data_IF_261082669921
#
_entry.id   IF_261082669921
#
_cell.length_a   1.000
_cell.length_b   1.000
_cell.length_c   1.000
_cell.angle_alpha   90.00
_cell.angle_beta   90.00
_cell.angle_gamma   90.00
#
_symmetry.space_group_name_H-M   'P 1'
#
loop_
_entity.id
_entity.type
_entity.pdbx_description
1 polymer ?
#
# COMPACT_ATOMS: atom_id res chain seq x y z
N UNK A 1 -22.40 3.95 12.54
CA UNK A 1 -21.90 3.17 11.30
C UNK A 1 -22.64 3.69 10.38
N UNK A 2 -22.33 3.69 9.30
CA UNK A 2 -23.68 4.00 7.73
C UNK A 2 -23.38 2.19 7.48
N UNK A 3 -23.94 1.84 7.18
CA UNK A 3 -24.20 0.47 6.81
C UNK A 3 -22.81 0.21 5.35
N UNK A 4 -22.33 -0.87 5.43
CA UNK A 4 -21.63 -0.55 3.90
C UNK A 4 -22.65 -0.56 2.71
N UNK A 5 -22.12 -0.24 1.34
CA UNK A 5 -22.76 -0.24 0.10
C UNK A 5 -23.13 -1.95 0.39
N UNK A 6 -24.29 -2.07 -0.28
CA UNK A 6 -24.84 -3.43 -0.47
C UNK A 6 -24.65 -3.76 -1.82
N UNK A 7 -23.36 -4.97 -2.24
CA UNK A 7 -22.90 -5.89 -3.05
C UNK A 7 -23.97 -6.26 -4.15
N UNK A 8 -23.84 -5.08 -5.69
CA UNK A 8 -24.80 -5.50 -5.99
C UNK A 8 -23.99 -5.86 -7.45
N UNK A 9 -24.41 -7.02 -8.47
CA UNK A 9 -24.21 -7.48 -9.77
C UNK A 9 -24.34 -5.95 -10.77
N UNK A 10 -23.24 -5.70 -11.18
CA UNK A 10 -23.24 -4.25 -12.12
C UNK A 10 -23.13 -5.20 -13.63
N UNK A 11 -24.09 -5.56 -14.53
CA UNK A 11 -23.56 -5.65 -15.71
C UNK A 11 -24.00 -4.58 -16.89
N UNK A 12 -22.94 -4.65 -17.96
CA UNK A 12 -22.68 -3.59 -18.69
C UNK A 12 -21.65 -2.31 -18.09
N UNK A 13 -21.72 -2.36 -17.17
CA UNK A 13 -20.90 -1.00 -16.82
C UNK A 13 -21.52 0.16 -16.14
N UNK A 14 -22.96 0.41 -16.27
CA UNK A 14 -24.31 1.15 -15.66
C UNK A 14 -24.10 2.09 -13.96
N UNK A 15 -23.44 3.23 -13.71
CA UNK A 15 -23.18 3.57 -12.44
C UNK A 15 -21.34 3.29 -12.15
N UNK A 16 -20.60 3.15 -13.00
CA UNK A 16 -19.59 3.29 -12.82
C UNK A 16 -18.28 3.80 -13.20
N UNK A 17 -17.99 4.33 -12.56
CA UNK A 17 -16.47 5.27 -13.09
C UNK A 17 -15.42 4.67 -12.98
N UNK A 18 -14.84 4.62 -14.61
CA UNK A 18 -13.45 3.80 -14.43
C UNK A 18 -12.14 4.81 -14.71
N UNK A 19 -11.36 4.79 -13.57
CA UNK A 19 -10.12 6.16 -13.99
C UNK A 19 -8.82 5.43 -14.30
N UNK A 20 -8.51 5.29 -15.22
CA UNK A 20 -7.50 4.84 -15.96
C UNK A 20 -5.73 5.57 -15.41
N UNK A 21 -5.17 5.45 -14.97
CA UNK A 21 -3.95 5.73 -14.98
C UNK A 21 -2.97 5.08 -15.58
N UNK A 22 -2.39 5.65 -16.61
CA UNK A 22 -1.82 4.74 -17.85
C UNK A 22 -0.03 5.26 -17.63
N UNK A 23 0.18 6.50 -16.53
CA UNK A 23 1.31 6.30 -16.22
C UNK A 23 2.11 5.25 -15.30
N UNK A 24 1.10 4.53 -14.51
CA UNK A 24 1.06 3.22 -13.45
C UNK A 24 2.14 2.68 -14.44
N UNK A 25 3.07 1.43 -14.05
CA UNK A 25 3.25 0.32 -14.75
C UNK A 25 4.54 0.69 -16.13
N UNK A 26 4.74 1.32 -16.11
CA UNK A 26 5.23 1.55 -17.16
C UNK A 26 6.89 0.97 -17.78
N UNK A 27 7.27 0.31 -16.57
CA UNK A 27 7.94 -0.51 -16.40
C UNK A 27 7.75 -2.02 -17.15
N UNK A 28 6.41 -2.66 -18.02
CA UNK A 28 6.01 -3.64 -18.08
C UNK A 28 5.28 -3.74 -19.19
N UNK A 29 5.84 -4.29 -20.48
CA UNK A 29 4.55 -4.24 -22.10
C UNK A 29 3.51 -4.70 -21.26
N UNK A 30 2.22 -4.02 -21.04
CA UNK A 30 1.04 -4.71 -21.02
C UNK A 30 0.12 -4.04 -22.31
N UNK A 31 -0.79 -5.28 -23.02
CA UNK A 31 -2.34 -5.49 -23.69
C UNK A 31 -2.68 -3.86 -23.22
N UNK A 32 -3.46 -2.38 -23.69
CA UNK A 32 -4.21 -1.63 -23.22
C UNK A 32 -5.43 -2.26 -23.11
N UNK A 33 -5.63 -2.67 -21.65
CA UNK A 33 -7.51 -2.92 -21.32
C UNK A 33 -8.86 -1.82 -21.96
N UNK A 34 -8.17 -0.81 -22.97
CA UNK A 34 -9.08 -0.09 -22.73
C UNK A 34 -10.23 -0.61 -24.24
N UNK A 35 -9.67 -1.23 -25.19
CA UNK A 35 -10.66 -2.10 -25.64
C UNK A 35 -11.83 -3.24 -25.29
N UNK A 36 -11.09 -4.01 -24.12
CA UNK A 36 -11.72 -4.80 -23.71
C UNK A 36 -12.94 -4.27 -22.29
N UNK A 37 -11.98 -2.52 -21.93
CA UNK A 37 -13.26 -2.21 -20.80
C UNK A 37 -14.59 -2.02 -21.71
N UNK A 38 -14.09 -1.16 -23.07
CA UNK A 38 -15.40 -0.90 -24.07
C UNK A 38 -15.93 -1.83 -24.46
N UNK A 39 -15.93 -3.23 -24.73
CA UNK A 39 -16.16 -4.11 -25.23
C UNK A 39 -17.31 -4.64 -24.23
N UNK A 40 -16.92 -4.94 -22.73
CA UNK A 40 -17.65 -5.57 -21.94
C UNK A 40 -18.07 -4.10 -20.99
N UNK A 41 -18.12 -3.28 -20.45
CA UNK A 41 -18.71 -2.41 -19.97
C UNK A 41 -18.67 -0.67 -20.62
N UNK A 42 -19.72 -1.29 -21.80
CA UNK A 42 -20.02 -0.35 -22.74
C UNK A 42 -20.42 1.15 -21.85
N UNK A 43 -21.56 1.17 -20.77
CA UNK A 43 -22.04 1.98 -20.17
C UNK A 43 -21.37 2.79 -19.11
N UNK A 44 -20.16 2.03 -18.88
CA UNK A 44 -18.76 3.13 -17.82
C UNK A 44 -18.70 4.18 -18.23
N UNK A 45 -18.33 5.01 -17.62
CA UNK A 45 -17.90 6.37 -17.57
C UNK A 45 -16.65 6.03 -17.54
N UNK A 46 -15.69 5.96 -18.24
CA UNK A 46 -13.94 5.50 -18.36
C UNK A 46 -13.69 7.06 -18.39
N UNK A 47 -12.78 7.19 -18.09
CA UNK A 47 -11.94 8.63 -18.20
C UNK A 47 -10.19 7.94 -17.65
N UNK A 48 -9.41 9.05 -18.81
CA UNK A 48 -8.27 8.69 -18.36
C UNK A 48 -7.53 10.05 -17.42
N UNK A 49 -6.94 9.67 -16.58
CA UNK A 49 -6.13 10.47 -15.80
C UNK A 49 -5.11 11.52 -16.40
N UNK A 50 -4.93 12.79 -16.61
CA UNK A 50 -4.27 13.50 -17.36
C UNK A 50 -2.80 13.83 -17.15
N UNK A 51 -1.88 14.44 -17.37
CA UNK A 51 -0.61 15.06 -16.67
C UNK A 51 -1.23 15.84 -15.44
N UNK A 52 -0.98 15.72 -14.67
CA UNK A 52 -1.09 16.58 -13.54
C UNK A 52 -2.11 16.59 -12.75
N UNK A 53 -3.35 15.97 -13.48
CA UNK A 53 -4.83 15.68 -12.92
C UNK A 53 -4.61 15.35 -11.19
N UNK A 54 -5.45 15.23 -10.68
CA UNK A 54 -5.56 14.72 -8.98
C UNK A 54 -6.57 13.75 -9.54
N UNK A 55 -6.53 12.71 -9.03
CA UNK A 55 -7.55 11.50 -8.99
C UNK A 55 -8.95 12.34 -7.86
N UNK A 56 -8.72 12.48 -7.09
CA UNK A 56 -9.64 13.37 -6.01
C UNK A 56 -10.46 14.35 -7.21
N UNK A 57 -9.91 14.70 -8.09
CA UNK A 57 -11.05 15.72 -8.33
C UNK A 57 -11.71 14.89 -9.68
N UNK A 58 -11.39 14.56 -10.05
CA UNK A 58 -12.21 13.62 -11.57
C UNK A 58 -13.05 12.85 -10.58
N UNK A 59 -12.63 12.30 -9.36
CA UNK A 59 -14.05 11.66 -8.76
C UNK A 59 -14.74 12.32 -8.02
N UNK A 60 -14.27 13.54 -7.45
CA UNK A 60 -15.13 14.66 -6.67
C UNK A 60 -16.54 15.37 -7.35
N UNK A 61 -15.45 15.82 -8.84
CA UNK A 61 -16.29 15.85 -9.86
C UNK A 61 -17.84 15.11 -10.51
N UNK A 62 -17.53 13.68 -10.29
CA UNK A 62 -18.02 12.61 -10.88
C UNK A 62 -19.42 12.69 -9.50
N UNK A 63 -18.70 12.51 -7.92
CA UNK A 63 -19.34 12.38 -6.92
C UNK A 63 -20.88 13.75 -7.36
N UNK A 64 -20.25 14.92 -7.84
CA UNK A 64 -20.95 15.90 -7.49
C UNK A 64 -22.08 15.78 -8.73
N UNK A 65 -22.38 15.26 -9.98
CA UNK A 65 -23.40 14.90 -10.76
C UNK A 65 -25.00 14.64 -10.14
N UNK A 66 -26.17 14.59 -11.14
CA UNK A 66 -27.28 14.57 -10.81
C UNK A 66 -27.28 12.91 -10.67
N UNK A 67 -26.48 11.87 -11.03
CA UNK A 67 -26.57 10.34 -10.80
C UNK A 67 -25.46 10.09 -11.29
N UNK A 68 -24.48 10.47 -9.37
CA UNK A 68 -23.19 9.96 -9.10
C UNK A 68 -23.42 8.54 -9.21
N UNK A 69 -21.77 7.75 -9.33
CA UNK A 69 -21.68 6.43 -9.97
C UNK A 69 -21.82 5.95 -8.61
N UNK A 70 -22.41 4.91 -8.24
CA UNK A 70 -22.14 3.66 -7.26
C UNK A 70 -21.24 2.96 -7.31
N UNK A 71 -20.21 2.54 -8.15
CA UNK A 71 -19.45 2.00 -8.05
C UNK A 71 -17.67 2.62 -8.37
N UNK A 72 -16.96 3.09 -7.87
CA UNK A 72 -15.41 4.22 -8.10
C UNK A 72 -14.48 2.76 -8.47
N UNK A 73 -14.21 2.64 -10.04
CA UNK A 73 -13.44 1.99 -10.75
C UNK A 73 -11.68 2.73 -11.06
N UNK A 74 -10.55 1.63 -10.49
CA UNK A 74 -9.60 2.51 -10.79
C UNK A 74 -8.48 1.11 -11.79
N UNK A 75 -7.92 1.40 -13.07
CA UNK A 75 -6.56 0.99 -13.26
C UNK A 75 -5.55 1.47 -13.49
N UNK A 76 -4.69 1.04 -12.33
CA UNK A 76 -3.34 1.55 -11.70
C UNK A 76 -2.71 0.52 -11.61
N UNK A 77 -1.61 1.22 -10.42
CA UNK A 77 -0.55 0.52 -9.86
C UNK A 77 -1.03 0.87 -8.26
N UNK A 78 -0.12 0.22 -6.90
CA UNK A 78 -1.28 0.33 -5.88
C UNK A 78 -1.19 1.64 -5.10
N UNK A 79 -0.45 2.20 -5.18
CA UNK A 79 -1.01 4.06 -5.10
C UNK A 79 -2.29 4.61 -5.05
N UNK A 80 -2.75 3.95 -6.91
CA UNK A 80 -3.62 4.32 -7.29
C UNK A 80 -4.72 3.83 -6.75
N UNK A 81 -4.55 2.68 -6.68
CA UNK A 81 -5.37 1.90 -6.00
C UNK A 81 -5.47 2.30 -4.18
N UNK A 82 -4.61 2.60 -3.91
CA UNK A 82 -4.77 3.02 -2.10
C UNK A 82 -5.60 4.39 -2.18
N UNK A 83 -5.26 5.31 -2.82
CA UNK A 83 -5.90 6.32 -3.26
C UNK A 83 -7.46 6.46 -3.81
N UNK A 84 -8.00 5.73 -4.48
CA UNK A 84 -9.59 5.36 -5.37
C UNK A 84 -9.94 4.71 -3.84
N UNK A 85 -9.02 3.90 -3.20
CA UNK A 85 -9.86 2.93 -1.97
C UNK A 85 -10.74 4.41 -0.87
N UNK A 86 -9.37 5.32 -0.58
CA UNK A 86 -9.69 6.13 0.12
C UNK A 86 -11.33 6.70 0.02
N UNK A 87 -11.24 7.15 -1.55
CA UNK A 87 -12.39 7.88 -2.12
C UNK A 87 -13.04 7.21 -2.21
N UNK A 88 -13.09 6.09 -2.56
CA UNK A 88 -14.33 5.36 -2.08
C UNK A 88 -15.02 5.11 -0.78
N UNK A 89 -14.03 5.32 0.26
CA UNK A 89 -14.54 4.93 1.46
C UNK A 89 -15.08 6.43 2.10
N UNK A 90 -14.48 7.60 1.70
CA UNK A 90 -15.00 9.01 1.67
C UNK A 90 -16.62 9.03 1.11
N UNK A 91 -16.39 8.41 0.28
CA UNK A 91 -18.12 8.72 -0.79
C UNK A 91 -18.98 7.29 -0.51
N UNK A 92 -18.97 6.75 0.58
CA UNK A 92 -19.72 5.42 0.46
C UNK A 92 -19.62 4.61 -0.85
N UNK A 93 -18.99 4.45 -1.38
CA UNK A 93 -19.07 3.45 -2.97
C UNK A 93 -18.46 2.22 -2.67
N UNK A 94 -18.27 0.95 -3.72
CA UNK A 94 -18.11 -0.03 -3.57
C UNK A 94 -16.89 0.06 -5.07
N UNK A 95 -16.04 -0.46 -4.36
CA UNK A 95 -14.10 -0.05 -5.30
C UNK A 95 -14.03 -0.98 -6.19
N UNK A 96 -14.06 -1.18 -7.57
CA UNK A 96 -13.67 -2.02 -8.26
C UNK A 96 -11.82 -1.61 -8.94
N UNK A 97 -11.25 -2.63 -8.19
CA UNK A 97 -9.57 -2.63 -8.63
C UNK A 97 -9.22 -3.41 -10.04
N UNK A 98 -8.34 -2.69 -11.03
CA UNK A 98 -7.74 -3.16 -12.20
C UNK A 98 -6.24 -3.38 -12.13
N UNK A 99 -5.99 -4.49 -12.46
CA UNK A 99 -4.25 -4.47 -11.91
C UNK A 99 -3.09 -3.43 -13.10
N UNK A 100 -3.14 -2.26 -13.21
CA UNK A 100 -2.21 -2.04 -14.03
C UNK A 100 -0.96 -1.05 -13.78
N UNK A 101 -0.59 -1.58 -12.47
CA UNK A 101 0.71 -1.43 -12.15
C UNK A 101 2.01 -2.53 -12.20
N UNK A 102 3.28 -2.93 -11.54
CA UNK A 102 3.85 -3.62 -12.14
C UNK A 102 4.05 -4.44 -10.60
N UNK A 103 3.50 -4.32 -9.87
CA UNK A 103 3.55 -5.53 -8.43
C UNK A 103 2.18 -5.81 -8.32
N UNK A 104 1.05 -4.77 -8.59
CA UNK A 104 -0.60 -4.99 -8.18
C UNK A 104 -0.43 -5.57 -6.41
N UNK A 105 0.35 -5.57 -5.54
CA UNK A 105 0.14 -6.41 -4.51
C UNK A 105 -1.66 -6.34 -3.38
N UNK A 106 -1.74 -5.48 -3.97
CA UNK A 106 -3.28 -5.43 -3.41
C UNK A 106 -4.25 -6.41 -4.54
N UNK A 107 -4.44 -6.15 -5.73
CA UNK A 107 -5.60 -6.63 -6.41
C UNK A 107 -5.14 -7.81 -6.27
N UNK A 108 -3.56 -8.33 -6.10
CA UNK A 108 -3.74 -10.06 -5.90
C UNK A 108 -3.47 -10.75 -5.32
N UNK A 109 -3.80 -10.48 -3.54
CA UNK A 109 -4.52 -10.48 -2.55
C UNK A 109 -5.87 -10.44 -2.62
N UNK A 110 -6.22 -9.82 -3.26
CA UNK A 110 -7.67 -9.70 -3.64
C UNK A 110 -8.13 -10.88 -4.64
N UNK A 111 -7.16 -11.84 -5.41
CA UNK A 111 -7.25 -12.74 -6.07
C UNK A 111 -7.99 -12.04 -7.65
N UNK A 112 -7.42 -10.63 -7.39
CA UNK A 112 -7.97 -9.79 -8.84
C UNK A 112 -6.45 -10.01 -10.11
N UNK A 113 -6.46 -10.69 -10.64
CA UNK A 113 -5.59 -11.19 -11.28
C UNK A 113 -4.82 -10.12 -12.78
N UNK A 114 -6.17 -9.99 -13.44
CA UNK A 114 -6.01 -8.84 -14.46
C UNK A 114 -7.76 -8.72 -14.52
N UNK A 115 -7.86 -7.80 -15.76
CA UNK A 115 -8.87 -7.09 -16.06
C UNK A 115 -10.43 -7.81 -16.12
N UNK A 116 -10.21 -8.81 -16.75
CA UNK A 116 -11.18 -9.89 -16.70
C UNK A 116 -11.46 -10.57 -15.60
N UNK A 117 -10.84 -11.04 -14.90
CA UNK A 117 -11.08 -10.76 -13.49
C UNK A 117 -12.14 -9.67 -12.59
N UNK A 118 -11.46 -8.43 -12.99
CA UNK A 118 -12.31 -7.69 -12.09
C UNK A 118 -13.68 -7.56 -12.77
N UNK A 119 -13.89 -7.16 -14.32
CA UNK A 119 -15.01 -7.29 -14.23
C UNK A 119 -15.84 -8.58 -14.08
N UNK A 120 -15.17 -9.87 -14.42
CA UNK A 120 -16.13 -11.17 -14.26
C UNK A 120 -16.92 -11.23 -12.47
N UNK A 121 -16.11 -10.33 -11.76
CA UNK A 121 -16.53 -9.88 -10.44
C UNK A 121 -17.12 -9.26 -10.11
N UNK A 122 -17.14 -7.90 -10.74
CA UNK A 122 -17.93 -6.64 -11.07
C UNK A 122 -19.45 -7.20 -11.61
N UNK A 123 -19.26 -8.17 -12.60
CA UNK A 123 -20.56 -8.86 -13.42
C UNK A 123 -21.28 -9.82 -12.09
N UNK A 124 -20.67 -10.36 -11.73
CA UNK A 124 -21.36 -11.28 -11.08
C UNK A 124 -21.78 -10.83 -9.62
N UNK A 125 -21.63 -9.68 -9.50
CA UNK A 125 -22.06 -9.10 -8.03
C UNK A 125 -20.83 -9.66 -6.75
N UNK A 126 -19.72 -10.35 -6.74
CA UNK A 126 -19.29 -10.63 -5.88
C UNK A 126 -17.49 -10.14 -5.15
N UNK A 127 -17.82 -9.60 -4.16
CA UNK A 127 -17.63 -8.65 -3.11
C UNK A 127 -16.62 -9.54 -2.09
N UNK A 128 -15.83 -8.88 -1.47
CA UNK A 128 -14.73 -8.77 -0.18
C UNK A 128 -15.04 -7.45 0.50
N UNK A 129 -15.03 -7.22 1.99
CA UNK A 129 -14.78 -6.78 2.46
C UNK A 129 -13.47 -6.42 3.50
N UNK A 130 -12.80 -5.16 2.81
CA UNK A 130 -11.29 -5.40 3.17
C UNK A 130 -10.74 -4.08 4.69
N UNK A 131 -10.26 -4.96 5.44
CA UNK A 131 -9.82 -4.22 6.18
C UNK A 131 -8.43 -3.42 5.95
N UNK A 132 -8.66 -2.40 6.88
CA UNK A 132 -7.53 -0.98 6.24
C UNK A 132 -6.82 -0.64 7.84
N UNK A 133 -5.87 -0.01 7.42
CA UNK A 133 -5.63 0.88 8.50
C UNK A 133 -5.14 2.37 8.54
N UNK A 134 -6.15 3.29 9.33
CA UNK A 134 -6.31 4.75 9.27
C UNK A 134 -4.77 4.98 10.43
N UNK A 135 -4.25 5.61 9.44
CA UNK A 135 -2.71 6.41 9.92
C UNK A 135 -3.10 8.43 10.38
N UNK A 136 -2.87 8.44 11.50
CA UNK A 136 -3.15 9.76 11.59
C UNK A 136 -1.68 10.33 12.28
N UNK A 137 -0.93 11.41 11.59
CA UNK A 137 -0.06 11.74 11.73
C UNK A 137 -0.04 13.07 12.96
N UNK A 138 0.09 14.00 13.94
CA UNK A 138 0.37 14.36 14.90
C UNK A 138 -1.74 14.65 14.80
N UNK A 139 -1.42 15.98 14.85
CA UNK A 139 -3.39 16.42 14.27
C UNK A 139 -3.87 16.83 13.02
N UNK A 140 -3.02 16.01 12.15
CA UNK A 140 -3.43 15.69 10.34
C UNK A 140 -4.62 15.38 10.71
N UNK A 141 -4.96 15.14 9.11
CA UNK A 141 -6.39 14.64 8.94
C UNK A 141 -5.80 13.48 9.16
N UNK A 142 -7.11 11.64 8.90
CA UNK A 142 -6.38 10.75 8.93
C UNK A 142 -6.31 10.38 7.77
N UNK A 143 -5.47 9.50 7.41
CA UNK A 143 -4.73 8.68 5.69
C UNK A 143 -5.18 7.03 5.81
N UNK A 144 -5.92 6.71 4.50
CA UNK A 144 -6.23 5.18 4.81
C UNK A 144 -4.93 4.59 4.29
N UNK A 145 -4.31 3.41 4.45
CA UNK A 145 -3.52 2.91 4.04
C UNK A 145 -4.12 0.85 3.83
N UNK A 146 -4.03 0.68 2.82
CA UNK A 146 -4.84 -0.68 2.30
C UNK A 146 -3.50 -2.11 2.84
N UNK A 147 -2.27 -1.86 2.98
CA UNK A 147 -1.52 -2.41 3.35
C UNK A 147 -0.49 -2.64 4.14
N UNK A 148 0.14 -1.31 4.35
CA UNK A 148 1.09 -1.23 5.39
C UNK A 148 1.41 0.23 5.41
N UNK A 149 1.88 0.74 6.46
CA UNK A 149 2.39 1.70 7.07
C UNK A 149 3.74 1.54 7.71
N UNK A 150 5.11 2.37 7.40
CA UNK A 150 6.44 2.07 7.64
C UNK A 150 7.24 3.68 7.92
N UNK A 151 8.17 3.44 9.11
CA UNK A 151 9.39 4.08 9.29
C UNK A 151 10.41 3.86 9.69
N UNK A 152 11.07 4.36 9.19
CA UNK A 152 12.80 4.20 9.57
C UNK A 152 13.86 3.95 8.14
N UNK A 153 14.63 3.03 8.05
CA UNK A 153 15.48 2.71 6.95
C UNK A 153 15.12 2.59 5.39
N UNK A 154 13.59 2.32 5.35
CA UNK A 154 12.38 2.22 4.64
C UNK A 154 11.88 3.49 3.71
N UNK A 155 11.86 4.64 3.86
CA UNK A 155 11.38 5.85 3.11
C UNK A 155 12.75 6.23 3.15
N UNK A 156 14.02 6.02 2.78
CA UNK A 156 15.58 6.77 2.69
C UNK A 156 15.48 5.58 1.24
N UNK A 157 15.19 4.55 1.31
CA UNK A 157 15.67 3.52 0.19
C UNK A 157 14.60 4.29 -1.07
N UNK A 158 13.27 4.69 -0.69
CA UNK A 158 12.36 5.23 -1.80
C UNK A 158 12.96 6.45 -2.09
N UNK A 159 13.23 7.27 -1.52
CA UNK A 159 13.61 8.89 -1.50
C UNK A 159 14.86 8.88 -3.15
N UNK A 160 15.59 7.43 -2.96
CA UNK A 160 16.70 7.65 -3.59
C UNK A 160 16.53 6.82 -4.66
N UNK A 161 14.94 6.13 -5.05
CA UNK A 161 14.37 5.97 -6.25
C UNK A 161 14.08 7.24 -7.59
N UNK A 162 13.64 7.94 -6.87
CA UNK A 162 13.54 9.45 -7.78
C UNK A 162 14.48 9.87 -7.97
N UNK A 163 15.46 10.22 -7.24
CA UNK A 163 16.74 11.51 -7.85
C UNK A 163 17.54 10.97 -8.12
N UNK A 164 17.58 9.55 -8.56
CA UNK A 164 19.24 9.10 -9.34
C UNK A 164 18.53 8.11 -11.08
N UNK A 165 17.71 8.95 -11.50
CA UNK A 165 17.33 7.91 -12.58
C UNK A 165 18.09 8.28 -13.68
N UNK A 166 19.44 8.50 -13.94
CA UNK A 166 20.27 8.47 -15.03
C UNK A 166 21.61 7.55 -14.90
N UNK A 167 21.72 6.29 -15.67
CA UNK A 167 22.61 6.34 -16.62
C UNK A 167 23.34 5.01 -15.40
N UNK A 168 23.07 3.66 -15.55
CA UNK A 168 23.58 2.84 -15.55
C UNK A 168 22.63 1.52 -15.67
N UNK A 169 22.91 0.49 -16.23
CA UNK A 169 22.13 -0.61 -16.30
C UNK A 169 20.96 -0.76 -15.33
N UNK A 170 19.73 -0.55 -15.88
CA UNK A 170 18.51 -0.36 -15.08
C UNK A 170 17.96 -1.31 -13.56
N UNK A 171 18.78 -2.20 -13.18
CA UNK A 171 19.03 -3.29 -12.16
C UNK A 171 20.22 -2.94 -11.26
N UNK A 172 21.27 -2.84 -11.89
CA UNK A 172 22.58 -2.68 -11.19
C UNK A 172 22.70 -1.54 -10.41
N UNK A 173 22.10 -0.09 -11.37
CA UNK A 173 21.69 1.11 -10.56
C UNK A 173 21.02 1.12 -9.36
N UNK A 174 19.66 0.09 -9.24
CA UNK A 174 19.03 0.24 -8.24
C UNK A 174 19.53 -0.56 -7.09
N UNK A 175 20.23 -1.60 -7.34
CA UNK A 175 21.15 -2.06 -6.36
C UNK A 175 21.97 -1.59 -5.42
N UNK A 176 23.15 -0.79 -6.65
CA UNK A 176 23.84 0.11 -5.96
C UNK A 176 23.62 1.27 -5.25
N UNK A 177 22.32 2.26 -5.42
CA UNK A 177 21.88 3.02 -4.61
C UNK A 177 21.02 2.54 -3.96
N UNK A 178 20.28 1.05 -3.73
CA UNK A 178 20.27 0.82 -2.53
C UNK A 178 21.13 0.20 -1.43
N UNK A 179 22.33 -0.18 -1.83
CA UNK A 179 23.42 -0.25 -1.07
C UNK A 179 24.06 0.96 -0.53
N UNK A 180 24.13 1.72 -0.96
CA UNK A 180 24.62 3.20 -0.78
C UNK A 180 23.91 3.91 0.37
N UNK A 181 22.18 3.67 0.37
CA UNK A 181 21.30 4.18 1.12
C UNK A 181 21.36 2.94 2.11
N UNK A 182 21.53 2.30 2.09
CA UNK A 182 21.51 1.14 3.36
C UNK A 182 23.06 1.22 4.37
N UNK A 183 23.99 1.87 3.55
CA UNK A 183 25.49 2.47 4.06
C UNK A 183 25.52 3.64 5.36
N UNK A 184 23.95 4.35 4.76
CA UNK A 184 24.00 5.38 5.33
C UNK A 184 23.14 5.79 6.47
N UNK A 185 21.77 4.88 6.00
CA UNK A 185 20.68 4.38 7.68
C UNK A 185 21.02 4.25 9.09
N UNK A 186 20.48 4.99 9.90
CA UNK A 186 21.21 5.21 11.02
C UNK A 186 19.46 4.86 11.65
N UNK A 187 19.63 4.77 12.94
CA UNK A 187 18.70 3.80 13.83
C UNK A 187 17.73 5.17 14.03
N UNK A 188 16.58 5.27 13.83
CA UNK A 188 15.84 6.54 14.56
C UNK A 188 15.49 6.13 15.80
N UNK A 189 14.88 7.36 16.77
CA UNK A 189 14.60 7.19 17.88
C UNK A 189 12.84 6.72 17.75
N UNK A 190 12.32 5.58 18.38
CA UNK A 190 11.16 5.75 18.77
C UNK A 190 10.71 6.16 20.28
N UNK A 191 9.09 6.34 20.41
CA UNK A 191 8.39 6.74 22.04
C UNK A 191 7.76 5.74 21.98
N UNK A 192 7.40 4.79 22.98
CA UNK A 192 5.92 3.95 22.94
C UNK A 192 5.53 4.30 24.32
N UNK A 193 4.73 4.25 24.57
CA UNK A 193 4.50 4.20 26.15
C UNK A 193 5.34 4.87 27.16
N UNK A 194 5.67 5.87 26.71
CA UNK A 194 6.96 6.62 27.64
C UNK A 194 8.13 6.15 27.89
N UNK A 195 7.95 4.94 26.65
CA UNK A 195 9.36 4.14 26.82
C UNK A 195 10.28 4.27 25.46
N UNK A 196 11.59 4.73 25.40
CA UNK A 196 12.27 5.35 24.37
C UNK A 196 13.31 3.83 23.80
N UNK A 197 13.12 3.63 22.18
CA UNK A 197 13.45 2.51 21.84
C UNK A 197 14.46 3.27 20.64
N UNK A 198 15.49 2.66 20.11
CA UNK A 198 16.22 2.79 18.95
C UNK A 198 16.18 1.84 18.01
N UNK A 199 15.49 2.33 16.70
CA UNK A 199 15.02 1.22 15.85
C UNK A 199 15.51 1.58 14.43
N UNK A 200 15.41 0.41 13.88
CA UNK A 200 15.96 0.60 12.24
C UNK A 200 14.44 0.72 11.45
N UNK A 201 13.95 -0.24 12.07
CA UNK A 201 12.44 0.53 11.31
C UNK A 201 11.02 -0.08 12.10
N UNK A 202 10.13 0.57 11.54
CA UNK A 202 8.95 0.13 12.23
C UNK A 202 8.41 -0.31 10.85
N UNK A 203 7.33 -1.38 11.07
CA UNK A 203 6.80 -1.96 9.90
C UNK A 203 5.33 -2.18 10.45
N UNK A 204 4.12 -1.21 10.12
CA UNK A 204 2.66 -1.30 10.45
C UNK A 204 2.19 -1.99 9.52
N UNK A 205 1.37 -3.63 9.57
CA UNK A 205 0.82 -4.28 8.08
C UNK A 205 -0.44 -4.82 8.60
N UNK A 206 -1.18 -4.37 7.73
CA UNK A 206 -2.98 -4.93 7.78
C UNK A 206 -2.89 -6.38 7.97
N UNK A 207 -3.75 -6.94 8.86
CA UNK A 207 -3.70 -8.56 9.20
C UNK A 207 -2.69 -9.22 9.34
N UNK A 208 -2.57 -10.49 9.91
CA UNK A 208 -1.18 -10.78 10.32
C UNK A 208 -0.69 -11.83 8.94
N UNK A 209 0.75 -11.67 8.93
CA UNK A 209 1.40 -11.69 7.87
C UNK A 209 2.53 -13.19 8.68
N UNK A 210 3.04 -14.07 7.83
CA UNK A 210 4.20 -14.90 7.66
C UNK A 210 5.27 -14.57 8.80
N UNK A 211 4.88 -15.23 10.02
CA UNK A 211 6.08 -15.57 11.22
C UNK A 211 7.61 -15.34 10.78
N UNK A 212 7.79 -16.42 9.64
CA UNK A 212 8.81 -16.59 9.33
C UNK A 212 9.70 -15.26 8.54
N UNK A 213 8.72 -14.01 8.25
CA UNK A 213 9.79 -13.16 6.81
C UNK A 213 9.69 -11.70 7.81
N UNK A 214 10.48 -11.16 7.94
CA UNK A 214 10.93 -9.59 8.64
C UNK A 214 10.03 -8.27 8.15
N UNK A 215 9.67 -8.89 6.55
CA UNK A 215 8.76 -7.59 6.12
C UNK A 215 8.30 -8.53 5.06
N UNK A 216 6.75 -8.68 4.76
CA UNK A 216 5.68 -8.84 3.59
C UNK A 216 4.88 -7.77 3.57
N UNK A 217 5.48 -7.31 2.18
CA UNK A 217 4.31 -6.75 1.12
C UNK A 217 2.97 -7.13 0.85
N UNK A 218 2.56 -8.51 1.41
CA UNK A 218 1.07 -9.45 0.72
C UNK A 218 0.68 -9.68 2.25
N UNK A 219 -0.01 -9.41 2.15
CA UNK A 219 -1.37 -9.99 3.76
C UNK A 219 -1.98 -11.04 3.00
N UNK A 220 -1.66 -12.31 3.91
CA UNK A 220 -2.94 -13.56 3.55
C UNK A 220 -4.08 -12.87 3.73
N UNK A 221 -4.91 -12.23 4.41
CA UNK A 221 -5.94 -11.81 4.37
C UNK A 221 -6.76 -10.89 4.78
N UNK A 222 -7.53 -10.63 3.74
CA UNK A 222 -7.98 -8.83 3.58
C UNK A 222 -8.84 -8.77 4.37
N UNK A 223 -9.69 -9.47 4.80
CA UNK A 223 -10.53 -9.30 6.08
C UNK A 223 -10.22 -8.97 7.26
N UNK A 224 -8.97 -9.57 8.02
CA UNK A 224 -8.68 -9.71 9.27
C UNK A 224 -7.98 -8.09 9.94
N UNK A 225 -9.22 -8.03 11.39
CA UNK A 225 -8.86 -6.72 11.59
C UNK A 225 -8.01 -6.43 12.86
N UNK A 226 -6.60 -6.95 12.43
CA UNK A 226 -6.08 -6.71 13.18
C UNK A 226 -4.37 -6.06 12.48
N UNK A 227 -3.65 -5.06 12.83
CA UNK A 227 -2.51 -5.00 12.98
C UNK A 227 -1.31 -6.03 13.04
N UNK A 228 -0.57 -6.08 12.10
CA UNK A 228 1.05 -6.81 12.61
C UNK A 228 2.08 -6.06 12.59
N UNK A 229 2.24 -5.47 13.86
CA UNK A 229 3.70 -4.25 14.24
C UNK A 229 5.01 -5.02 14.20
N UNK A 230 5.88 -4.83 13.23
CA UNK A 230 6.91 -5.48 13.62
C UNK A 230 8.05 -4.36 13.51
N UNK A 231 8.60 -4.38 15.04
CA UNK A 231 9.53 -3.36 15.62
C UNK A 231 11.03 -4.07 15.26
N UNK A 232 11.62 -3.16 14.80
CA UNK A 232 13.09 -3.66 13.86
C UNK A 232 14.11 -2.78 15.27
N UNK A 233 14.71 -3.55 16.63
CA UNK A 233 15.24 -2.72 17.02
C UNK A 233 16.55 -2.70 16.48
N UNK A 234 17.47 -1.73 17.17
CA UNK A 234 18.97 -1.32 16.58
C UNK A 234 19.59 -2.02 17.47
N UNK A 235 19.51 -4.11 17.37
CA UNK A 235 20.66 -4.71 17.83
C UNK A 235 21.48 -5.25 17.43
N UNK A 236 23.11 -5.26 17.29
CA UNK A 236 23.26 -5.59 16.79
C UNK A 236 24.21 -4.98 15.35
N UNK A 237 24.63 -5.43 14.15
CA UNK A 237 25.47 -4.78 13.21
C UNK A 237 24.44 -4.52 12.11
N UNK A 238 24.80 -2.98 11.52
CA UNK A 238 24.10 -2.37 9.90
C UNK A 238 23.45 -3.69 9.23
N UNK A 239 24.99 -4.28 8.55
CA UNK A 239 24.78 -5.32 8.11
C UNK A 239 23.11 -6.24 8.54
N UNK A 240 23.11 -6.54 9.29
CA UNK A 240 21.89 -7.47 9.88
C UNK A 240 20.71 -6.95 9.31
N UNK A 241 20.72 -5.61 9.71
CA UNK A 241 19.68 -4.41 9.49
C UNK A 241 19.20 -4.73 8.21
N UNK A 242 20.22 -4.19 7.22
CA UNK A 242 20.04 -4.50 5.95
C UNK A 242 19.61 -5.67 5.03
N UNK A 243 19.78 -6.88 6.06
CA UNK A 243 19.65 -8.01 5.24
C UNK A 243 17.81 -8.93 5.44
N UNK A 244 17.19 -7.62 6.64
CA UNK A 244 16.59 -7.79 7.22
C UNK A 244 15.44 -7.73 5.66
N UNK A 245 15.28 -6.63 4.99
CA UNK A 245 15.35 -5.94 3.88
C UNK A 245 15.06 -6.56 2.71
N UNK A 246 15.41 -8.15 2.49
CA UNK A 246 15.70 -8.69 1.56
C UNK A 246 14.00 -9.41 1.23
N UNK A 247 13.46 -9.04 0.16
CA UNK A 247 12.20 -9.19 -0.47
C UNK A 247 12.04 -10.35 -1.50
N UNK A 248 12.96 -11.16 -1.28
CA UNK A 248 13.10 -12.46 -2.57
C UNK A 248 13.12 -13.31 -2.01
N UNK A 249 12.21 -14.91 -1.88
CA UNK A 249 12.42 -16.49 -1.50
C UNK A 249 13.93 -16.53 -1.63
N UNK A 250 14.38 -16.15 -2.20
CA UNK A 250 15.84 -17.02 -2.87
C UNK A 250 16.45 -16.10 -2.17
N UNK A 251 16.98 -15.14 -2.19
CA UNK A 251 17.78 -14.00 -0.91
C UNK A 251 17.67 -13.78 0.00
N UNK A 252 16.47 -14.19 0.47
CA UNK A 252 16.06 -14.45 2.31
C UNK A 252 16.73 -16.04 2.37
N UNK A 253 16.48 -16.40 1.62
CA UNK A 253 17.42 -18.25 1.90
C UNK A 253 18.71 -17.83 1.62
N UNK A 254 19.19 -17.65 1.00
CA UNK A 254 20.76 -17.13 0.56
C UNK A 254 21.25 -16.52 2.39
N UNK A 255 20.46 -15.49 2.67
CA UNK A 255 21.17 -15.04 3.97
C UNK A 255 21.03 -15.83 5.08
N UNK A 256 19.62 -16.33 5.27
CA UNK A 256 19.41 -17.76 6.25
C UNK A 256 20.80 -18.37 6.30
N UNK A 257 20.93 -19.02 5.07
CA UNK A 257 22.38 -20.10 5.21
C UNK A 257 23.35 -19.55 5.37
N UNK A 258 24.10 -17.98 5.39
CA UNK A 258 25.28 -16.99 5.65
C UNK A 258 24.64 -16.89 7.10
N UNK A 259 23.86 -17.22 7.84
CA UNK A 259 23.42 -16.15 8.52
C UNK A 259 23.80 -15.01 9.27
N UNK A 260 23.11 -14.13 8.48
CA UNK A 260 23.52 -12.71 7.69
C UNK A 260 22.05 -11.89 8.43
N UNK A 261 20.98 -13.03 8.75
CA UNK A 261 19.59 -12.31 9.35
C UNK A 261 19.61 -11.86 10.21
N UNK A 262 19.02 -11.14 11.31
CA UNK A 262 18.85 -10.91 12.69
C UNK A 262 18.56 -11.77 13.37
N UNK A 263 18.52 -11.92 14.54
CA UNK A 263 18.33 -13.22 15.68
C UNK A 263 16.42 -12.29 15.58
N UNK A 264 15.97 -13.37 15.74
CA UNK A 264 14.11 -13.26 15.94
C UNK A 264 14.41 -12.16 17.46
N UNK A 265 15.43 -12.32 18.43
CA UNK A 265 15.33 -11.02 19.67
C UNK A 265 15.14 -9.74 19.07
N UNK A 266 16.15 -9.62 17.39
CA UNK A 266 15.87 -8.25 17.22
C UNK A 266 14.55 -7.29 16.68
N UNK A 267 13.89 -8.24 16.29
CA UNK A 267 12.61 -8.09 15.98
C UNK A 267 11.20 -8.34 17.26
N UNK A 268 11.21 -7.16 17.74
CA UNK A 268 9.76 -7.48 18.57
C UNK A 268 7.94 -7.49 17.74
N UNK A 269 7.55 -8.33 17.41
CA UNK A 269 5.91 -8.38 16.88
C UNK A 269 5.06 -8.69 18.17
N UNK A 270 3.91 -7.29 17.23
CA UNK A 270 2.84 -7.23 17.99
C UNK A 270 1.50 -7.47 17.16
N UNK A 271 0.31 -8.15 18.01
CA UNK A 271 -0.57 -7.79 16.86
C UNK A 271 -2.03 -7.35 17.57
N UNK A 272 -1.94 -6.22 17.38
CA UNK A 272 -2.95 -5.35 17.93
C UNK A 272 -3.87 -4.87 16.97
N UNK A 273 -5.05 -4.03 17.48
CA UNK A 273 -5.82 -3.48 17.16
C UNK A 273 -5.70 -2.37 16.61
N UNK A 274 -4.63 -1.74 17.35
CA UNK A 274 -3.86 -0.23 17.47
C UNK A 274 -2.67 -0.03 18.04
N UNK A 275 -1.95 0.74 17.15
CA UNK A 275 -0.63 1.11 17.68
C UNK A 275 -0.28 2.44 17.45
N UNK A 276 0.23 3.31 18.72
CA UNK A 276 0.58 4.59 18.72
C UNK A 276 2.93 4.87 19.24
N UNK A 277 2.88 5.33 17.89
CA UNK A 277 4.64 5.98 18.77
C UNK A 277 4.81 7.06 18.32
N UNK A 278 5.47 7.86 18.80
CA UNK A 278 6.55 9.11 18.41
C UNK A 278 7.62 9.11 17.95
N UNK A 279 8.34 9.06 16.54
CA UNK A 279 9.20 9.36 15.76
C UNK A 279 10.01 10.43 16.21
N UNK A 280 11.11 10.42 16.86
CA UNK A 280 12.07 11.46 17.21
C UNK A 280 12.98 11.26 15.79
N UNK A 281 12.98 12.54 15.21
CA UNK A 281 14.21 12.83 14.37
C UNK A 281 14.78 14.20 14.67
N UNK A 282 16.65 13.82 14.44
CA UNK A 282 16.78 15.50 14.51
C UNK A 282 16.44 16.19 13.21
N UNK A 283 17.14 17.90 13.42
CA UNK A 283 16.45 18.39 12.77
C UNK A 283 16.39 18.99 11.52
N UNK A 284 17.89 18.09 11.10
CA UNK A 284 18.73 18.09 10.08
C UNK A 284 18.46 17.17 9.23
N UNK A 285 17.15 16.37 9.78
CA UNK A 285 16.78 14.93 8.73
C UNK A 285 15.60 14.90 8.36
N UNK A 286 15.11 14.58 7.24
CA UNK A 286 13.90 14.50 7.01
C UNK A 286 12.77 13.53 8.13
N UNK A 287 11.50 14.19 8.21
CA UNK A 287 10.67 13.76 9.14
C UNK A 287 9.62 13.16 8.13
N UNK A 288 9.89 11.65 8.04
CA UNK A 288 8.79 10.91 6.76
C UNK A 288 8.44 9.98 6.95
N UNK A 289 7.43 9.53 6.92
CA UNK A 289 6.89 8.01 6.70
C UNK A 289 6.36 7.63 5.37
N UNK A 290 6.15 5.92 5.04
CA UNK A 290 5.36 5.22 4.36
C UNK A 290 3.97 4.55 4.50
N UNK A 291 3.06 5.15 3.32
CA UNK A 291 2.36 4.18 3.07
C UNK A 291 1.84 3.68 2.11
N UNK A 292 1.79 2.51 1.61
CA UNK A 292 0.88 2.16 0.63
C UNK A 292 2.30 2.34 -0.74
N UNK A 293 3.34 2.63 -0.46
CA UNK A 293 4.45 2.98 -1.19
C UNK A 293 4.62 4.73 -1.42
N UNK A 294 3.87 5.15 -1.22
CA UNK A 294 3.77 7.10 -1.15
C UNK A 294 4.43 7.28 0.37
N UNK A 295 4.95 8.08 -0.11
CA UNK A 295 6.04 9.67 1.01
C UNK A 295 5.22 10.26 1.20
N UNK A 296 4.86 10.54 2.91
CA UNK A 296 4.47 11.48 3.49
C UNK A 296 6.10 12.19 4.41
N UNK A 297 6.21 13.85 4.26
CA UNK A 297 6.99 14.43 4.45
C UNK A 297 6.52 15.62 5.45
N UNK A 298 7.46 15.31 7.37
CA UNK A 298 6.54 15.71 7.77
C UNK A 298 7.31 17.36 8.00
N UNK A 299 7.02 18.01 9.32
CA UNK A 299 7.51 19.06 9.79
C UNK A 299 9.20 18.37 10.34
N UNK A 300 10.02 19.19 10.50
CA UNK A 300 11.40 18.74 11.25
C UNK A 300 10.90 18.55 12.70
N UNK A 301 11.75 17.84 13.44
CA UNK A 301 11.35 17.71 15.00
C UNK A 301 11.18 16.45 15.61
N UNK A 302 10.18 15.51 14.38
CA UNK A 302 9.35 14.38 14.77
C UNK A 302 8.03 15.00 14.74
N UNK A 303 7.26 13.43 14.91
CA UNK A 303 5.65 13.47 14.56
C UNK A 303 5.27 12.23 15.58
N UNK A 304 3.83 12.34 15.99
CA UNK A 304 3.12 11.28 16.53
C UNK A 304 2.63 10.38 15.33
N UNK A 305 2.45 9.55 15.55
CA UNK A 305 1.77 8.64 14.34
C UNK A 305 0.80 7.43 15.82
N UNK A 306 -0.43 7.67 14.80
CA UNK A 306 -1.38 6.57 15.48
C UNK A 306 -2.07 5.73 14.37
N UNK A 307 -1.29 4.59 14.63
CA UNK A 307 -2.43 3.60 14.04
C UNK A 307 -3.51 3.11 13.95
N UNK A 308 -4.66 2.81 13.62
CA UNK A 308 -5.94 1.69 14.07
C UNK A 308 -6.14 1.31 13.05
N UNK A 309 -6.51 0.03 12.87
CA UNK A 309 -7.19 -1.04 12.30
C UNK A 309 -8.84 -0.25 12.09
N UNK A 310 -9.48 -0.33 10.89
CA UNK A 310 -10.60 -0.11 10.29
C UNK A 310 -10.99 -1.79 9.96
N UNK A 311 -11.92 -2.32 10.71
CA UNK A 311 -12.53 -3.10 9.91
C UNK A 311 -13.54 -2.72 8.85
N UNK A 312 -13.60 -3.62 7.54
CA UNK A 312 -14.73 -3.52 6.64
C UNK A 312 -14.41 -2.08 6.13
N UNK A 313 -12.99 -1.37 6.10
CA UNK A 313 -13.19 -0.11 5.70
C UNK A 313 -13.60 0.60 4.10
N UNK A 314 -13.70 -0.84 3.07
CA UNK A 314 -13.67 -0.48 1.43
C UNK A 314 -14.19 -1.91 1.42
N UNK A 315 -15.44 -2.08 0.45
CA UNK A 315 -15.92 -3.24 -0.04
C UNK A 315 -15.47 -3.35 -1.17
N UNK A 316 -15.10 -4.48 -1.67
CA UNK A 316 -14.10 -4.09 -3.44
C UNK A 316 -14.54 -5.78 -3.85
N UNK A 317 -14.68 -5.20 -5.73
CA UNK A 317 -14.91 -6.32 -6.59
C UNK A 317 -14.10 -7.56 -6.71
N UNK A 318 -14.14 -8.53 -6.06
CA UNK A 318 -13.13 -9.42 -6.28
C UNK A 318 -13.76 -10.81 -6.52
N UNK A 319 -13.13 -12.25 -6.84
CA UNK A 319 -14.08 -13.41 -7.13
C UNK A 319 -13.96 -13.83 -5.63
N UNK A 320 -15.33 -14.71 -5.97
CA UNK A 320 -15.30 -15.66 -4.93
C UNK A 320 -14.45 -16.14 -3.91
N UNK A 321 -14.70 -16.60 -2.87
CA UNK A 321 -13.95 -17.45 -1.90
C UNK A 321 -13.38 -18.81 -2.36
N UNK A 322 -14.14 -19.11 -3.21
CA UNK A 322 -13.50 -20.79 -3.61
C UNK A 322 -12.40 -20.43 -5.18
N UNK A 323 -11.73 -19.13 -5.47
CA UNK A 323 -11.32 -18.90 -6.42
C UNK A 323 -10.13 -18.17 -6.00
N UNK A 324 -9.96 -17.69 -4.42
CA UNK A 324 -8.83 -17.07 -4.08
C UNK A 324 -8.24 -18.04 -2.96
#
# INVERSE_FOLDING_TARGET
>A
MAAAPEPTAVARGHGVLIVRNTRSGTAVIRADPAELIAERLPEADVRELGEGEDLADVVDTAMAATDPPSVLGVYGGDGSVSRMAELARKHDRLLLVMPGGTFNHFARSAGVVDVETAIDALESGSTVEVSAVEVTADDGPPVLALNAVSVGAYPELIDQRDRRRARLGKWLGGIVAAWITLRSAEPLTIVREGRRARVWSVFVGVGRSDPMRVATMQRENLEEPTLDVRIHHASGTRMRAIASLAFGKRTAAVLHALKLMPPRSDVERLVVPGFDMTVCVEPERPSVYVHDGELEERPAGGFRLRCVIVPRAVTVYAPGSEAR
#
